data_IF_717573994740
#
_entry.id   IF_717573994740
#
_cell.length_a   1.000
_cell.length_b   1.000
_cell.length_c   1.000
_cell.angle_alpha   90.00
_cell.angle_beta   90.00
_cell.angle_gamma   90.00
#
_symmetry.space_group_name_H-M   'P 1'
#
loop_
_entity.id
_entity.type
_entity.pdbx_description
1 polymer ?
#
# COMPACT_ATOMS: atom_id res chain seq x y z
N UNK A 1 7.78 -8.83 16.79
CA UNK A 1 7.18 -7.44 16.69
C UNK A 1 7.36 -6.88 15.39
N UNK A 2 6.67 -6.49 15.05
CA UNK A 2 6.54 -5.49 13.47
C UNK A 2 6.95 -3.81 14.12
N UNK A 3 8.37 -4.03 14.23
CA UNK A 3 8.43 -2.19 14.18
C UNK A 3 8.45 -1.54 13.15
N UNK A 4 8.06 -0.32 13.33
CA UNK A 4 8.19 0.10 14.34
C UNK A 4 5.88 0.11 14.61
N UNK A 5 6.26 0.78 16.25
CA UNK A 5 5.16 0.00 16.66
C UNK A 5 4.28 1.31 17.24
N UNK A 6 3.36 1.27 17.58
CA UNK A 6 2.10 2.51 18.29
C UNK A 6 2.48 2.71 19.93
N UNK A 7 2.22 3.67 20.00
CA UNK A 7 2.27 5.34 19.59
C UNK A 7 3.24 5.83 18.19
N UNK A 8 2.38 6.64 17.69
CA UNK A 8 4.04 6.80 16.24
C UNK A 8 4.11 7.88 16.61
N UNK A 9 5.28 9.20 16.20
CA UNK A 9 5.58 9.78 15.91
C UNK A 9 5.65 9.63 14.36
N UNK A 10 6.07 11.57 13.88
CA UNK A 10 6.37 11.59 12.59
C UNK A 10 7.23 10.93 11.68
N UNK A 11 8.92 10.52 12.70
CA UNK A 11 9.79 9.59 12.03
C UNK A 11 9.27 8.35 12.07
N UNK A 12 8.84 7.45 13.13
CA UNK A 12 8.38 6.12 12.97
C UNK A 12 7.12 5.80 12.43
N UNK A 13 5.80 6.56 12.05
CA UNK A 13 5.13 6.75 11.28
C UNK A 13 5.79 6.67 9.57
N UNK A 14 6.60 7.97 9.12
CA UNK A 14 7.35 7.75 7.63
C UNK A 14 7.71 6.60 7.64
N UNK A 15 8.43 6.13 8.69
CA UNK A 15 9.17 4.34 8.15
C UNK A 15 8.30 3.36 8.47
N UNK A 16 7.06 3.57 8.88
CA UNK A 16 6.04 2.63 8.81
C UNK A 16 5.48 3.02 7.76
N UNK A 17 5.23 3.95 6.44
CA UNK A 17 5.11 4.09 5.39
C UNK A 17 5.92 3.32 4.79
N UNK A 18 7.22 3.46 4.77
CA UNK A 18 8.14 3.52 3.36
C UNK A 18 8.14 1.82 3.71
N UNK A 19 8.13 1.53 5.13
CA UNK A 19 7.88 -0.46 5.02
C UNK A 19 7.23 -1.13 4.59
N UNK A 20 6.20 -0.51 4.82
CA UNK A 20 4.50 -1.25 3.33
C UNK A 20 4.65 -0.89 2.33
N UNK A 21 5.20 0.08 1.60
CA UNK A 21 5.49 0.88 -0.06
C UNK A 21 6.50 -0.42 -0.21
N UNK A 22 7.72 -0.88 0.48
CA UNK A 22 9.11 -2.03 0.15
C UNK A 22 7.85 -3.18 0.29
N UNK A 23 7.44 -3.60 1.19
CA UNK A 23 6.79 -4.70 1.15
C UNK A 23 5.76 -5.19 0.27
N UNK A 24 4.57 -3.93 -0.38
CA UNK A 24 4.04 -3.87 -1.43
C UNK A 24 4.47 -4.23 -2.90
N UNK A 25 5.64 -3.03 -2.81
CA UNK A 25 6.37 -3.63 -4.52
C UNK A 25 7.52 -5.30 -4.47
N UNK A 26 7.54 -5.80 -3.09
CA UNK A 26 7.44 -7.34 -3.50
C UNK A 26 6.57 -8.33 -4.38
N UNK A 27 5.56 -7.56 -4.44
CA UNK A 27 4.33 -8.47 -4.98
C UNK A 27 4.11 -9.72 -4.03
N UNK A 28 4.85 -9.94 -3.06
CA UNK A 28 4.33 -11.62 -2.57
C UNK A 28 3.12 -11.99 -1.35
N UNK A 29 2.34 -11.94 -2.19
CA UNK A 29 1.24 -12.27 -0.73
C UNK A 29 1.57 -12.73 0.19
N UNK A 30 2.35 -13.55 0.45
CA UNK A 30 2.72 -14.15 1.68
C UNK A 30 3.21 -13.24 2.92
N UNK A 31 4.40 -12.67 1.89
CA UNK A 31 5.23 -11.62 2.66
C UNK A 31 4.39 -10.58 2.97
N UNK A 32 3.44 -9.80 2.02
CA UNK A 32 2.94 -8.70 2.75
C UNK A 32 1.66 -8.96 3.53
N UNK A 33 1.03 -10.22 3.22
CA UNK A 33 -0.12 -10.61 4.46
C UNK A 33 0.22 -10.88 5.66
N UNK A 34 1.58 -10.96 6.21
CA UNK A 34 2.48 -11.03 7.47
C UNK A 34 2.39 -9.79 8.48
N UNK A 35 2.74 -8.19 7.48
CA UNK A 35 2.33 -7.05 8.17
C UNK A 35 0.65 -7.19 8.71
N UNK A 36 -0.16 -7.92 8.53
CA UNK A 36 -1.75 -7.54 9.50
C UNK A 36 -1.60 -8.70 10.06
N UNK A 37 -2.80 -8.33 11.19
CA UNK A 37 -3.05 -9.42 12.57
C UNK A 37 -3.93 -10.26 11.67
N UNK A 38 -3.64 -11.64 12.46
CA UNK A 38 -4.38 -12.69 12.03
C UNK A 38 -6.54 -12.85 11.92
N UNK A 39 -6.48 -11.53 12.75
CA UNK A 39 -8.07 -11.19 12.01
C UNK A 39 -8.11 -9.80 11.53
N UNK A 40 -7.45 -9.34 10.55
CA UNK A 40 -7.42 -8.06 10.54
C UNK A 40 -8.86 -7.93 9.04
N UNK A 41 -9.39 -6.48 9.31
CA UNK A 41 -10.27 -6.35 8.72
C UNK A 41 -10.02 -5.49 7.55
N UNK A 42 -10.39 -5.14 6.27
CA UNK A 42 -10.25 -4.60 5.53
C UNK A 42 -11.22 -4.11 4.83
N UNK A 43 -10.99 -2.90 4.00
CA UNK A 43 -12.17 -2.76 3.03
C UNK A 43 -11.19 -2.22 1.60
N UNK A 44 -11.44 -3.14 0.38
CA UNK A 44 -10.59 -2.28 -0.46
C UNK A 44 -11.24 -2.06 -1.83
N UNK A 45 -11.71 -0.55 -1.93
CA UNK A 45 -12.71 -0.28 -2.86
C UNK A 45 -14.07 -0.49 -2.10
N UNK A 46 -14.58 -1.63 -2.88
CA UNK A 46 -15.72 -2.30 -2.75
C UNK A 46 -16.13 -3.56 -2.27
N UNK A 47 -15.01 -4.39 -1.85
CA UNK A 47 -14.34 -5.61 -1.25
C UNK A 47 -14.66 -5.30 0.34
N UNK A 48 -14.56 -6.21 1.03
CA UNK A 48 -14.63 -6.53 2.42
C UNK A 48 -13.99 -7.90 3.14
N UNK A 49 -12.50 -7.66 3.02
CA UNK A 49 -11.92 -8.94 3.52
C UNK A 49 -11.69 -9.32 5.15
N UNK A 50 -11.72 -10.50 5.76
CA UNK A 50 -11.11 -10.56 6.90
C UNK A 50 -10.42 -11.97 7.13
N UNK A 51 -9.23 -11.65 7.75
CA UNK A 51 -8.43 -12.44 8.08
C UNK A 51 -6.72 -12.46 7.13
N UNK A 52 -6.06 -12.88 7.59
CA UNK A 52 -5.00 -12.87 7.18
C UNK A 52 -5.06 -14.01 5.49
N UNK A 53 -5.54 -15.55 5.79
CA UNK A 53 -5.78 -16.04 4.42
C UNK A 53 -6.80 -15.47 3.26
N UNK A 54 -7.58 -14.78 3.55
CA UNK A 54 -8.48 -13.47 2.95
C UNK A 54 -7.76 -12.93 2.14
N UNK A 55 -6.48 -11.82 3.17
CA UNK A 55 -5.92 -10.90 2.43
C UNK A 55 -4.62 -11.60 1.76
N UNK A 56 -4.09 -12.54 1.89
CA UNK A 56 -2.87 -13.24 0.96
C UNK A 56 -3.82 -13.75 -0.31
N UNK A 57 -5.33 -14.21 -0.35
CA UNK A 57 -5.59 -14.84 -1.34
C UNK A 57 -6.49 -13.29 -2.31
N UNK A 58 -6.83 -12.18 -1.74
CA UNK A 58 -6.91 -11.29 -2.27
C UNK A 58 -5.63 -10.47 -2.89
N UNK A 59 -5.11 -10.52 -2.70
CA UNK A 59 -3.41 -10.22 -3.26
C UNK A 59 -2.99 -11.03 -3.99
N UNK A 60 -3.29 -12.50 -4.17
CA UNK A 60 -2.51 -12.94 -5.20
C UNK A 60 -3.44 -12.66 -6.49
N UNK A 61 -4.85 -12.40 -6.37
CA UNK A 61 -6.00 -12.31 -7.34
C UNK A 61 -5.54 -10.84 -7.89
N UNK A 62 -5.15 -9.79 -7.19
CA UNK A 62 -4.24 -8.22 -7.14
C UNK A 62 -3.35 -8.21 -8.21
N UNK A 63 -2.30 -9.25 -7.99
CA UNK A 63 -0.98 -9.15 -8.75
C UNK A 63 -1.22 -9.51 -10.00
N UNK A 64 -1.91 -10.40 -10.14
CA UNK A 64 -2.17 -11.47 -11.39
C UNK A 64 -2.87 -10.51 -12.39
N UNK A 65 -3.60 -9.41 -11.78
CA UNK A 65 -4.54 -8.59 -12.84
C UNK A 65 -3.95 -7.47 -12.97
N UNK A 66 -3.02 -6.57 -12.16
CA UNK A 66 -2.04 -5.39 -11.83
C UNK A 66 -0.55 -6.17 -12.17
N UNK A 67 -0.09 -6.17 -13.19
CA UNK A 67 1.36 -6.37 -14.42
C UNK A 67 2.11 -5.45 -13.91
N UNK A 68 2.92 -5.27 -13.59
CA UNK A 68 4.43 -4.32 -14.05
C UNK A 68 3.87 -3.54 -12.20
N UNK A 69 3.35 -3.98 -11.51
CA UNK A 69 2.89 -3.01 -10.36
C UNK A 69 4.01 -2.27 -9.73
N UNK A 70 4.11 -0.93 -9.71
CA UNK A 70 5.24 -0.28 -9.25
C UNK A 70 4.37 1.08 -7.94
N UNK A 71 4.75 1.02 -7.04
CA UNK A 71 4.01 1.85 -5.92
C UNK A 71 4.47 2.44 -5.15
N UNK A 72 4.00 3.95 -4.81
CA UNK A 72 4.86 4.72 -4.28
C UNK A 72 3.50 5.21 -2.94
N UNK A 73 4.13 5.15 -1.92
CA UNK A 73 3.29 5.97 -0.86
C UNK A 73 3.87 7.29 0.02
N UNK A 74 3.33 7.65 0.67
CA UNK A 74 3.05 9.12 1.27
C UNK A 74 2.66 9.34 2.44
N UNK A 75 3.50 9.70 3.75
CA UNK A 75 2.58 9.86 4.87
C UNK A 75 1.46 11.23 4.79
N UNK A 76 0.15 11.05 5.18
CA UNK A 76 -0.45 12.26 4.79
C UNK A 76 -0.80 12.73 6.81
N UNK A 77 -1.19 12.14 7.70
CA UNK A 77 -1.17 12.08 8.89
C UNK A 77 -1.09 10.99 9.64
N UNK A 78 -0.94 11.09 10.70
CA UNK A 78 -1.08 9.53 11.86
C UNK A 78 -1.43 10.58 13.23
N UNK A 79 -1.53 9.77 14.35
CA UNK A 79 -2.69 9.90 15.49
C UNK A 79 -2.19 8.25 16.23
N UNK A 80 -1.51 8.56 17.75
CA UNK A 80 -1.81 6.92 18.34
C UNK A 80 -1.16 6.02 17.30
N UNK A 81 -2.29 5.37 17.20
CA UNK A 81 -2.19 3.71 16.66
C UNK A 81 -2.58 3.96 15.08
N UNK A 82 -2.82 5.18 14.50
CA UNK A 82 -3.16 5.36 13.04
C UNK A 82 -2.25 5.91 12.28
N UNK A 83 -2.53 5.35 11.26
CA UNK A 83 -2.23 6.41 10.15
C UNK A 83 -2.84 6.79 8.64
N UNK A 84 -3.23 7.56 8.30
CA UNK A 84 -3.49 8.25 6.89
C UNK A 84 -2.39 8.38 5.83
N UNK A 85 -2.75 7.71 4.74
CA UNK A 85 -1.51 7.45 4.07
C UNK A 85 -1.96 8.14 2.52
N UNK A 86 -1.60 8.47 1.31
CA UNK A 86 -1.84 8.68 0.05
C UNK A 86 -0.97 7.49 -0.38
N UNK A 87 -1.21 7.09 -1.35
CA UNK A 87 -0.73 6.43 -2.47
C UNK A 87 -1.07 6.71 -4.14
N UNK A 88 0.18 6.11 -5.13
CA UNK A 88 -0.24 6.06 -6.28
C UNK A 88 0.59 4.83 -6.93
N UNK A 89 0.04 4.07 -7.77
CA UNK A 89 0.47 2.82 -8.06
C UNK A 89 0.49 3.15 -9.89
N UNK A 90 1.15 2.49 -10.57
CA UNK A 90 1.46 1.91 -11.87
C UNK A 90 1.49 0.41 -12.00
N UNK A 91 0.30 0.49 -13.07
CA UNK A 91 0.03 -1.00 -13.70
C UNK A 91 -1.01 -1.67 -15.02
N UNK A 92 0.28 -2.33 -15.50
CA UNK A 92 -0.53 -2.69 -17.00
C UNK A 92 -1.68 -4.00 -16.72
N UNK A 93 -2.90 -3.98 -17.66
CA UNK A 93 -3.87 -5.07 -17.41
C UNK A 93 -3.35 -6.04 -18.73
N UNK A 94 -4.13 -6.90 -19.11
CA UNK A 94 -3.86 -8.20 -19.95
C UNK A 94 -3.97 -7.55 -21.37
N UNK A 95 -4.74 -5.88 -21.23
CA UNK A 95 -4.96 -5.88 -22.66
C UNK A 95 -3.50 -4.98 -23.21
N UNK A 96 -3.07 -4.64 -22.07
CA UNK A 96 -1.64 -4.03 -22.45
C UNK A 96 -2.29 -2.56 -22.04
N UNK A 97 -3.21 -2.15 -21.33
CA UNK A 97 -3.58 -1.04 -20.87
C UNK A 97 -2.83 -0.57 -19.46
N UNK A 98 -2.20 0.82 -19.80
CA UNK A 98 -1.53 1.28 -18.61
C UNK A 98 -2.36 2.10 -17.79
N UNK A 99 -1.94 1.71 -16.34
CA UNK A 99 -3.03 2.77 -15.91
C UNK A 99 -2.49 3.58 -14.40
N UNK A 100 -2.63 4.14 -13.91
CA UNK A 100 -2.29 4.73 -12.68
C UNK A 100 -3.35 4.92 -11.96
N UNK A 101 -3.63 4.18 -10.71
CA UNK A 101 -4.38 4.49 -9.31
C UNK A 101 -3.84 5.10 -8.43
N UNK A 102 -4.79 6.01 -7.96
CA UNK A 102 -4.07 7.15 -7.10
C UNK A 102 -5.58 6.53 -5.93
N UNK A 103 -4.73 6.89 -5.21
CA UNK A 103 -5.51 5.98 -3.44
C UNK A 103 -5.41 7.06 -2.47
N UNK A 104 -6.24 6.25 -1.29
CA UNK A 104 -6.13 6.87 0.13
C UNK A 104 -6.44 5.34 0.84
N UNK A 105 -5.61 5.25 1.78
CA UNK A 105 -5.63 4.42 2.04
C UNK A 105 -5.89 5.00 4.30
N UNK A 106 -6.54 4.08 5.13
CA UNK A 106 -6.53 4.64 6.63
C UNK A 106 -6.23 3.36 6.94
N UNK A 107 -4.86 3.17 8.23
CA UNK A 107 -4.32 1.76 8.85
C UNK A 107 -4.71 1.90 10.18
N UNK A 108 -5.23 1.20 10.73
CA UNK A 108 -4.70 1.22 12.27
C UNK A 108 -4.29 -0.58 12.70
N UNK A 109 -3.07 0.04 13.91
CA UNK A 109 -2.18 -1.10 14.13
C UNK A 109 -2.57 -1.69 15.72
N UNK A 110 -2.58 -2.67 16.01
CA UNK A 110 -2.26 -3.32 17.23
C UNK A 110 -0.81 -3.10 17.87
N UNK A 111 -0.97 -2.96 19.11
CA UNK A 111 0.47 -2.91 19.91
C UNK A 111 1.75 -3.74 19.64
N UNK A 112 1.33 -4.86 18.84
CA UNK A 112 2.77 -5.37 18.35
C UNK A 112 3.16 -4.91 17.17
N UNK A 113 2.73 -4.16 16.74
CA UNK A 113 2.91 -3.11 15.32
C UNK A 113 2.41 -3.95 13.81
N UNK A 114 1.27 -4.45 14.24
CA UNK A 114 0.80 -5.58 13.02
C UNK A 114 -0.74 -4.46 12.75
N UNK A 115 -1.07 -4.43 11.08
CA UNK A 115 -1.97 -3.81 11.09
C UNK A 115 -3.40 -4.56 11.19
N UNK A 116 -4.78 -4.20 12.32
CA UNK A 116 -5.61 -4.83 12.75
C UNK A 116 -6.84 -4.26 11.38
N UNK A 117 -6.64 -3.02 10.93
CA UNK A 117 -7.87 -2.96 10.20
C UNK A 117 -7.14 -1.66 8.79
N UNK A 118 -7.50 -2.23 7.68
CA UNK A 118 -7.36 -1.44 6.77
C UNK A 118 -8.35 -0.70 5.83
N UNK A 119 -8.19 0.45 5.06
CA UNK A 119 -9.27 0.82 4.63
C UNK A 119 -8.95 1.39 3.30
N UNK A 120 -9.03 0.78 2.15
CA UNK A 120 -8.85 2.21 0.77
C UNK A 120 -9.47 2.10 0.30
N UNK A 121 -9.92 3.26 -0.47
CA UNK A 121 -10.52 4.13 -1.35
C UNK A 121 -9.67 4.36 -2.66
N UNK A 122 -9.70 4.19 -3.55
CA UNK A 122 -9.10 4.09 -5.32
C UNK A 122 -9.47 3.72 -6.40
N UNK A 123 -9.08 4.90 -7.15
CA UNK A 123 -9.47 5.66 -8.12
C UNK A 123 -8.25 5.35 -9.26
N UNK A 124 -8.61 4.59 -10.78
CA UNK A 124 -7.94 4.34 -11.66
C UNK A 124 -8.52 5.22 -13.14
N UNK A 125 -6.67 6.20 -13.28
CA UNK A 125 -6.81 6.88 -14.68
C UNK A 125 -6.06 6.02 -15.49
N UNK A 126 -6.43 5.99 -17.00
CA UNK A 126 -5.63 5.12 -18.14
C UNK A 126 -4.81 5.98 -18.27
N UNK A 127 -3.29 6.03 -18.98
CA UNK A 127 -2.04 6.19 -19.26
C UNK A 127 -1.83 5.59 -20.55
N UNK A 128 -0.71 6.38 -21.38
CA UNK A 128 0.52 5.36 -22.22
C UNK A 128 1.44 5.16 -21.40
N UNK A 129 1.93 4.73 -21.78
CA UNK A 129 3.16 4.10 -21.38
C UNK A 129 4.44 5.24 -20.60
N UNK A 130 4.17 6.39 -22.24
CA UNK A 130 5.42 6.99 -22.18
C UNK A 130 5.12 8.75 -20.97
N UNK A 131 3.75 8.33 -20.48
CA UNK A 131 3.21 9.00 -19.12
C UNK A 131 3.38 8.35 -17.83
N UNK A 132 4.35 7.45 -17.99
CA UNK A 132 4.70 6.38 -16.53
C UNK A 132 5.72 7.30 -16.22
N UNK A 133 5.41 7.36 -14.74
CA UNK A 133 6.36 8.07 -13.91
C UNK A 133 6.78 6.82 -12.32
N UNK A 134 6.60 5.61 -12.30
CA UNK A 134 6.66 4.86 -11.40
C UNK A 134 7.44 3.80 -11.92
N UNK A 135 8.27 3.88 -11.30
CA UNK A 135 9.24 2.89 -11.95
C UNK A 135 9.61 1.86 -11.04
N UNK A 136 9.74 0.31 -10.70
CA UNK A 136 10.27 -0.50 -9.91
C UNK A 136 10.29 -0.36 -8.25
N UNK A 137 10.69 -1.01 -7.53
CA UNK A 137 11.18 -0.05 -5.58
C UNK A 137 11.93 1.27 -5.76
N UNK A 138 11.38 1.81 -5.00
CA UNK A 138 11.51 3.59 -4.79
C UNK A 138 13.31 3.37 -4.44
N UNK A 139 14.11 4.19 -5.21
CA UNK A 139 15.38 4.45 -4.52
C UNK A 139 15.58 5.49 -3.45
N UNK A 140 16.46 5.10 -2.67
CA UNK A 140 16.53 5.79 -1.12
C UNK A 140 16.64 7.38 -1.54
N UNK A 141 17.69 7.81 -2.32
CA UNK A 141 17.32 9.53 -2.76
C UNK A 141 16.13 9.92 -2.77
N UNK A 142 14.94 8.81 -3.51
CA UNK A 142 13.56 9.71 -3.63
C UNK A 142 12.73 9.47 -2.61
N UNK A 143 12.82 8.74 -1.24
CA UNK A 143 11.97 8.61 0.07
C UNK A 143 11.63 9.95 0.86
N UNK A 144 11.99 11.16 -0.05
CA UNK A 144 11.82 12.12 0.69
C UNK A 144 10.94 13.49 -0.39
N UNK A 145 11.01 12.34 -1.57
CA UNK A 145 10.06 13.22 -3.07
C UNK A 145 8.64 13.06 -2.70
N UNK A 146 7.52 14.15 -2.67
CA UNK A 146 6.21 14.07 -1.91
C UNK A 146 5.46 13.40 -3.57
N UNK A 147 4.66 12.83 -3.30
CA UNK A 147 3.42 12.02 -4.24
C UNK A 147 3.10 13.77 -5.52
N UNK A 148 3.53 13.98 -6.76
CA UNK A 148 2.92 14.91 -7.53
C UNK A 148 1.38 14.69 -7.65
N UNK A 149 0.54 15.79 -7.36
CA UNK A 149 -1.48 15.78 -7.27
C UNK A 149 -1.43 15.29 -9.10
N UNK A 150 -0.34 15.57 -9.77
CA UNK A 150 -1.31 15.26 -11.57
C UNK A 150 0.33 14.40 -12.21
#
# INVERSE_FOLDING_TARGET
MFAPCPPFDEESARRKVQAAEDAWNTRDPARVALAYTEDSVWRNRDEFITGRPAIETFLRRKWAAERDYALRKELWCYQENRIAVRYQYECCDADGQWWRSYGNELWEFAADGRMSRRESSINDIPITAEQRRIFGPRPSRERSVPLPLR
#
